data_IF_040919887769
#
_entry.id   IF_040919887769
#
_cell.length_a   1.000
_cell.length_b   1.000
_cell.length_c   1.000
_cell.angle_alpha   90.00
_cell.angle_beta   90.00
_cell.angle_gamma   90.00
#
_symmetry.space_group_name_H-M   'P 1'
#
loop_
_entity.id
_entity.type
_entity.pdbx_description
1 polymer ?
#
# COMPACT_ATOMS: atom_id res chain seq x y z
N UNK A 1 -15.09 -8.58 -8.14
CA UNK A 1 -14.07 -8.38 -7.26
C UNK A 1 -13.58 -7.24 -6.73
N UNK A 2 -13.44 -6.98 -5.79
CA UNK A 2 -13.20 -5.24 -5.45
C UNK A 2 -11.92 -5.18 -5.12
N UNK A 3 -10.87 -4.21 -5.50
CA UNK A 3 -9.94 -3.37 -5.94
C UNK A 3 -9.75 -1.72 -5.20
N UNK A 4 -8.67 -1.87 -4.15
CA UNK A 4 -8.66 -0.25 -4.46
C UNK A 4 -6.79 -0.16 -4.59
N UNK A 5 -6.72 1.29 -5.72
CA UNK A 5 -5.68 1.60 -5.93
C UNK A 5 -5.13 2.28 -4.81
N UNK A 6 -3.90 2.66 -4.54
CA UNK A 6 -3.33 3.70 -3.17
C UNK A 6 -2.40 4.57 -4.38
N UNK A 7 -2.09 5.28 -4.57
CA UNK A 7 -0.91 6.36 -4.97
C UNK A 7 -0.32 6.97 -4.13
N UNK A 8 1.21 6.80 -3.98
CA UNK A 8 1.82 8.15 -3.13
C UNK A 8 2.81 8.29 -4.04
N UNK A 9 3.25 9.71 -3.57
CA UNK A 9 4.74 10.28 -3.92
C UNK A 9 5.79 9.10 -3.76
N UNK A 10 6.39 9.06 -4.28
CA UNK A 10 7.55 8.15 -4.21
C UNK A 10 8.73 8.70 -4.73
N UNK A 11 10.09 8.29 -4.82
CA UNK A 11 11.32 8.30 -5.08
C UNK A 11 12.20 7.30 -5.93
N UNK A 12 12.25 7.19 -6.73
CA UNK A 12 12.55 6.33 -7.80
C UNK A 12 14.22 5.79 -7.75
N UNK A 13 14.21 4.22 -7.68
CA UNK A 13 14.69 3.51 -6.76
C UNK A 13 14.87 3.52 -5.51
N UNK A 14 14.03 4.03 -4.46
CA UNK A 14 13.72 3.24 -3.46
C UNK A 14 12.68 2.25 -3.29
N UNK A 15 12.73 1.44 -1.95
CA UNK A 15 11.68 0.22 -2.01
C UNK A 15 10.86 0.89 -1.06
N UNK A 16 9.53 0.56 -1.17
CA UNK A 16 8.59 0.65 -0.34
C UNK A 16 7.47 -0.39 0.25
N UNK A 17 7.02 -0.84 1.40
CA UNK A 17 6.25 -1.28 2.03
C UNK A 17 4.57 -1.11 2.05
N UNK A 18 3.43 -1.53 1.64
CA UNK A 18 2.33 -1.26 2.00
C UNK A 18 1.62 -2.29 2.71
N UNK A 19 1.00 -1.70 4.16
CA UNK A 19 0.41 -2.51 4.98
C UNK A 19 -1.38 -1.80 4.63
N UNK A 20 -2.28 -2.92 4.93
CA UNK A 20 -3.55 -2.67 5.72
C UNK A 20 -3.89 -2.87 6.78
N UNK A 21 -5.08 -2.10 7.41
CA UNK A 21 -5.54 -2.42 8.38
C UNK A 21 -7.38 -2.34 8.91
N UNK A 22 -7.99 -2.58 8.89
CA UNK A 22 -9.38 -2.45 9.27
C UNK A 22 -9.53 -1.18 10.45
N UNK A 23 -8.67 -1.45 11.48
CA UNK A 23 -8.85 -0.78 12.99
C UNK A 23 -7.59 -0.26 13.40
N UNK A 24 -7.06 -0.08 12.32
CA UNK A 24 -5.51 1.23 12.93
C UNK A 24 -4.35 0.26 14.22
N UNK A 25 -4.93 -0.64 14.61
CA UNK A 25 -4.63 -1.38 15.85
C UNK A 25 -3.27 -2.42 15.13
N UNK A 26 -4.11 -3.98 14.67
CA UNK A 26 -3.12 -4.93 13.61
C UNK A 26 -2.95 -4.46 11.88
N UNK A 27 -1.80 -4.49 11.43
CA UNK A 27 -1.91 -4.41 10.25
C UNK A 27 -1.06 -5.82 9.74
N UNK A 28 -1.89 -5.47 8.36
CA UNK A 28 -1.36 -6.61 7.28
C UNK A 28 -0.01 -6.02 6.31
N UNK A 29 0.72 -6.98 6.21
CA UNK A 29 1.87 -6.57 5.67
C UNK A 29 1.12 -6.92 3.90
N UNK A 30 0.80 -5.98 2.93
CA UNK A 30 0.28 -6.25 1.48
C UNK A 30 1.41 -6.40 0.66
N UNK A 31 2.56 -5.51 0.92
CA UNK A 31 3.94 -5.84 0.15
C UNK A 31 5.28 -4.87 0.78
N UNK A 32 6.10 -5.74 0.33
CA UNK A 32 7.43 -4.95 1.18
C UNK A 32 8.64 -5.18 0.24
N UNK A 33 8.15 -5.08 -1.16
CA UNK A 33 9.24 -4.71 -2.13
C UNK A 33 9.04 -4.11 -3.42
N UNK A 34 7.98 -2.94 -3.31
CA UNK A 34 7.30 -2.27 -4.31
C UNK A 34 8.67 -1.09 -4.72
N UNK A 35 8.89 -1.30 -5.80
CA UNK A 35 10.31 0.01 -6.35
C UNK A 35 9.48 0.82 -6.56
N UNK A 36 9.91 2.05 -5.96
CA UNK A 36 9.30 3.60 -6.36
C UNK A 36 10.03 3.82 -7.97
N UNK A 37 8.57 4.46 -8.14
CA UNK A 37 8.95 5.19 -9.62
C UNK A 37 9.03 6.71 -9.71
N UNK A 38 9.18 7.37 -10.33
CA UNK A 38 9.74 8.79 -10.60
C UNK A 38 8.57 9.26 -10.25
N UNK A 39 8.44 10.27 -9.28
CA UNK A 39 7.03 10.73 -8.81
C UNK A 39 6.21 10.38 -8.19
N UNK A 40 5.51 9.17 -8.80
CA UNK A 40 4.13 8.51 -8.05
C UNK A 40 4.27 7.16 -8.22
N UNK A 41 4.16 6.38 -7.58
CA UNK A 41 4.04 4.45 -7.45
C UNK A 41 2.71 4.29 -7.11
N UNK A 42 2.66 3.88 -7.56
CA UNK A 42 0.68 2.72 -7.27
C UNK A 42 0.49 1.77 -6.92
N UNK A 43 -0.10 1.14 -6.12
CA UNK A 43 -0.31 -0.19 -5.41
C UNK A 43 -1.67 -0.42 -5.79
N UNK A 44 -2.03 -1.67 -6.32
CA UNK A 44 -3.58 -2.14 -6.27
C UNK A 44 -3.72 -3.06 -5.09
N UNK A 45 -4.64 -3.14 -4.19
CA UNK A 45 -5.06 -4.26 -3.46
C UNK A 45 -6.26 -4.80 -3.96
N UNK A 46 -5.87 -6.10 -4.60
CA UNK A 46 -7.19 -6.88 -5.08
C UNK A 46 -7.55 -7.69 -3.47
N UNK A 47 -8.93 -7.74 -3.72
CA UNK A 47 -9.49 -8.38 -3.09
C UNK A 47 -10.10 -7.89 -1.75
N UNK A 48 -10.08 -6.90 -1.99
CA UNK A 48 -10.29 -5.61 -0.59
C UNK A 48 -11.50 -5.94 0.15
N UNK A 49 -11.94 -6.34 1.58
CA UNK A 49 -12.89 -6.36 2.01
C UNK A 49 -13.93 -5.27 2.05
N UNK A 50 -15.02 -6.21 1.41
CA UNK A 50 -16.46 -5.65 0.64
C UNK A 50 -17.28 -4.78 2.16
N UNK A 51 -17.83 -3.65 2.38
CA UNK A 51 -18.28 -3.03 2.93
C UNK A 51 -17.68 -2.47 4.31
N UNK A 52 -16.57 -2.70 4.67
CA UNK A 52 -15.52 -2.28 5.49
C UNK A 52 -14.62 -0.88 5.18
N UNK A 53 -14.35 -0.29 6.16
CA UNK A 53 -13.50 0.74 6.03
C UNK A 53 -12.06 0.19 6.23
N UNK A 54 -10.86 0.79 5.56
CA UNK A 54 -9.80 0.29 5.15
C UNK A 54 -8.64 1.41 5.63
N UNK A 55 -7.34 1.48 5.95
CA UNK A 55 -6.45 2.02 5.90
C UNK A 55 -5.58 1.32 5.74
N UNK A 56 -4.62 2.49 5.18
CA UNK A 56 -3.44 1.94 3.96
C UNK A 56 -2.20 2.67 4.70
N UNK A 57 -1.21 1.91 4.79
CA UNK A 57 0.13 2.99 5.50
C UNK A 57 1.58 2.04 4.52
N UNK A 58 2.21 3.28 3.98
CA UNK A 58 3.15 3.32 2.84
C UNK A 58 4.82 3.72 3.90
N UNK A 59 5.22 2.48 3.94
CA UNK A 59 6.55 2.53 4.78
C UNK A 59 7.93 2.46 3.37
N UNK A 60 8.79 3.64 4.06
CA UNK A 60 9.56 3.27 3.00
C UNK A 60 10.81 2.42 3.60
N UNK A 61 11.39 1.51 3.20
CA UNK A 61 12.35 0.36 3.65
C UNK A 61 13.95 1.03 3.10
N UNK A 62 13.89 1.31 2.25
CA UNK A 62 15.43 1.40 1.69
C UNK A 62 15.33 2.75 1.25
#
# INVERSE_FOLDING_TARGET
ANSTDITWNSVAGKIYGVDFSTDMIEWEELDDGIEGEDEKTSFTHEDAPKGKKGFYRVRLLE
#
